data_IF_992127746682
#
_entry.id   IF_992127746682
#
_cell.length_a   1.000
_cell.length_b   1.000
_cell.length_c   1.000
_cell.angle_alpha   90.00
_cell.angle_beta   90.00
_cell.angle_gamma   90.00
#
_symmetry.space_group_name_H-M   'P 1'
#
loop_
_entity.id
_entity.type
_entity.pdbx_description
1 polymer ?
#
# COMPACT_ATOMS: atom_id res chain seq x y z
N UNK A 1 7.12 10.53 33.69
CA UNK A 1 8.18 9.97 32.27
C UNK A 1 7.15 8.78 31.94
N UNK A 2 6.20 9.52 31.05
CA UNK A 2 5.38 9.27 30.84
C UNK A 2 4.55 9.56 29.11
N UNK A 3 5.41 10.73 29.00
CA UNK A 3 4.94 11.54 27.65
C UNK A 3 5.49 11.33 26.19
N UNK A 4 6.15 10.18 26.18
CA UNK A 4 7.19 9.98 25.41
C UNK A 4 6.78 8.80 24.41
N UNK A 5 5.94 7.63 25.60
CA UNK A 5 5.35 6.79 24.76
C UNK A 5 3.99 7.03 24.09
N UNK A 6 2.93 7.90 24.46
CA UNK A 6 1.95 8.36 24.13
C UNK A 6 2.49 9.08 22.43
N UNK A 7 3.11 9.72 22.58
CA UNK A 7 3.65 10.63 20.92
C UNK A 7 3.99 9.30 19.73
N UNK A 8 4.58 8.34 20.07
CA UNK A 8 5.05 7.55 19.45
C UNK A 8 3.77 6.52 18.87
N UNK A 9 2.63 5.81 20.25
CA UNK A 9 2.06 5.06 19.55
C UNK A 9 0.74 6.15 18.81
N UNK A 10 0.96 7.48 19.18
CA UNK A 10 0.30 8.19 18.01
C UNK A 10 0.77 8.74 16.61
N UNK A 11 2.06 8.36 16.40
CA UNK A 11 2.44 8.05 15.03
C UNK A 11 2.19 6.69 14.61
N UNK A 12 1.85 6.00 15.24
CA UNK A 12 1.47 4.52 14.71
C UNK A 12 0.11 4.17 14.49
N UNK A 13 -0.71 5.08 14.99
CA UNK A 13 -2.10 4.81 15.27
C UNK A 13 -3.08 4.99 13.82
N UNK A 14 -2.22 5.72 12.80
CA UNK A 14 -2.36 5.90 11.67
C UNK A 14 -1.80 5.05 10.29
N UNK A 15 -0.69 4.34 10.95
CA UNK A 15 -0.21 3.38 9.79
C UNK A 15 0.76 4.33 8.76
N UNK A 16 1.18 5.79 8.70
CA UNK A 16 1.64 6.11 7.54
C UNK A 16 3.03 6.47 8.04
N UNK A 17 4.15 6.28 7.78
CA UNK A 17 5.49 6.78 7.88
C UNK A 17 5.53 7.76 7.32
N UNK A 18 5.70 9.01 8.20
CA UNK A 18 5.58 10.56 7.67
C UNK A 18 6.63 10.79 6.19
N UNK A 19 7.79 9.96 5.89
CA UNK A 19 8.41 10.04 5.12
C UNK A 19 7.94 9.34 3.55
N UNK A 20 7.11 8.14 3.87
CA UNK A 20 6.22 7.88 2.90
C UNK A 20 4.74 8.46 2.36
N UNK A 21 4.35 9.04 3.60
CA UNK A 21 3.58 10.67 2.39
C UNK A 21 4.11 11.48 1.94
N UNK A 22 4.73 12.10 1.90
CA UNK A 22 5.86 12.75 1.50
C UNK A 22 6.46 12.49 0.22
N UNK A 23 6.97 11.36 0.36
CA UNK A 23 6.65 10.55 -0.86
C UNK A 23 5.97 10.32 -2.28
N UNK A 24 4.56 9.92 -1.43
CA UNK A 24 3.60 10.11 -2.30
C UNK A 24 3.08 11.08 -2.63
N UNK A 25 3.25 12.57 -1.52
CA UNK A 25 2.31 13.58 -1.94
C UNK A 25 3.59 14.06 -3.56
N UNK A 26 4.67 14.05 -3.52
CA UNK A 26 5.55 14.42 -3.91
C UNK A 26 5.24 13.57 -5.59
N UNK A 27 5.47 12.35 -5.50
CA UNK A 27 4.88 11.78 -6.83
C UNK A 27 3.48 12.05 -7.32
N UNK A 28 2.56 12.03 -6.64
CA UNK A 28 1.42 13.03 -7.14
C UNK A 28 1.19 14.25 -7.43
N UNK A 29 2.05 15.29 -6.72
CA UNK A 29 2.50 16.63 -7.56
C UNK A 29 2.85 15.81 -9.16
N UNK A 30 4.16 15.71 -9.54
CA UNK A 30 4.70 14.76 -10.40
C UNK A 30 4.23 14.94 -11.10
N UNK A 31 2.81 13.74 -10.82
CA UNK A 31 1.42 13.29 -12.19
C UNK A 31 0.74 14.25 -12.76
N UNK A 32 0.66 15.49 -11.19
CA UNK A 32 -0.15 16.63 -12.07
C UNK A 32 0.73 17.68 -13.25
N UNK A 33 2.00 17.92 -12.65
CA UNK A 33 2.58 19.04 -13.10
C UNK A 33 3.54 18.31 -14.22
N UNK A 34 2.92 19.22 -15.56
CA UNK A 34 3.60 18.94 -17.10
C UNK A 34 4.82 17.77 -16.76
N UNK A 35 4.61 16.78 -17.75
CA UNK A 35 5.70 15.55 -17.56
C UNK A 35 7.12 15.79 -17.11
N UNK A 36 7.86 15.56 -15.94
CA UNK A 36 9.74 15.79 -15.76
C UNK A 36 10.42 15.77 -17.41
N UNK A 37 11.08 16.32 -17.86
CA UNK A 37 12.25 16.06 -18.98
C UNK A 37 12.82 14.92 -18.77
N UNK A 38 13.02 14.21 -17.65
CA UNK A 38 13.77 13.11 -17.21
C UNK A 38 12.58 12.31 -16.03
N UNK A 39 11.72 11.89 -16.57
CA UNK A 39 10.71 10.53 -15.53
C UNK A 39 11.75 9.57 -15.30
N UNK A 40 12.21 8.82 -16.31
CA UNK A 40 12.77 7.90 -16.39
C UNK A 40 14.31 8.03 -14.97
N UNK A 41 15.17 9.29 -15.09
CA UNK A 41 16.21 9.26 -14.24
C UNK A 41 15.70 9.59 -12.62
N UNK A 42 14.42 10.15 -12.76
CA UNK A 42 13.97 10.26 -11.23
C UNK A 42 13.42 9.19 -10.54
N UNK A 43 12.67 7.85 -11.56
CA UNK A 43 12.29 6.87 -10.66
C UNK A 43 13.51 6.18 -10.71
N UNK A 44 14.54 6.10 -11.31
CA UNK A 44 15.75 4.85 -10.75
C UNK A 44 16.33 5.97 -9.67
N UNK A 45 16.39 7.11 -9.55
CA UNK A 45 16.02 7.99 -8.39
C UNK A 45 15.63 7.36 -6.51
N UNK A 46 14.46 7.81 -7.27
CA UNK A 46 13.39 6.42 -6.29
C UNK A 46 13.58 5.76 -5.72
N UNK A 47 13.90 4.39 -6.62
CA UNK A 47 14.07 3.12 -6.26
C UNK A 47 15.25 2.75 -5.32
N UNK A 48 16.72 3.74 -6.16
CA UNK A 48 17.77 3.49 -4.86
C UNK A 48 17.35 4.28 -3.63
N UNK A 49 16.30 5.17 -3.46
CA UNK A 49 16.92 5.71 -2.40
C UNK A 49 15.62 4.66 -1.22
N UNK A 50 14.40 4.16 -1.74
CA UNK A 50 13.42 3.76 -0.85
C UNK A 50 14.13 2.34 -0.13
N UNK A 51 15.13 1.23 -0.47
CA UNK A 51 15.43 1.00 0.94
C UNK A 51 16.21 1.41 1.91
N UNK A 52 16.94 2.97 1.68
CA UNK A 52 17.18 4.17 2.71
C UNK A 52 16.60 4.08 3.71
N UNK A 53 15.18 4.11 3.62
CA UNK A 53 14.31 4.93 4.44
C UNK A 53 14.35 3.66 5.37
N UNK A 54 14.90 4.76 6.77
CA UNK A 54 14.13 2.99 7.87
C UNK A 54 13.18 3.99 9.02
N UNK A 55 12.42 3.41 9.73
CA UNK A 55 11.06 4.21 9.94
C UNK A 55 12.37 3.60 11.60
N UNK A 56 12.54 4.60 12.39
CA UNK A 56 12.79 4.41 14.02
C UNK A 56 12.27 3.28 14.59
N UNK A 57 12.72 1.68 14.50
CA UNK A 57 12.37 0.63 15.34
C UNK A 57 12.68 1.00 16.82
N UNK A 58 11.26 1.61 17.54
CA UNK A 58 11.21 1.52 19.26
C UNK A 58 12.07 0.95 19.43
N UNK A 59 13.16 1.39 20.82
CA UNK A 59 14.15 0.30 21.40
C UNK A 59 13.29 -0.45 22.21
N UNK A 60 11.92 -0.46 22.30
CA UNK A 60 11.19 -1.79 23.18
C UNK A 60 12.07 -3.07 22.25
N UNK A 61 11.85 -3.60 23.66
CA UNK A 61 12.31 -5.04 24.00
C UNK A 61 11.67 -5.83 23.00
N UNK A 62 10.29 -5.66 22.79
CA UNK A 62 9.66 -6.62 22.57
C UNK A 62 9.72 -7.26 20.70
N UNK A 63 10.29 -8.27 20.90
CA UNK A 63 10.47 -8.48 19.17
C UNK A 63 9.50 -8.24 18.58
N UNK A 64 8.15 -9.05 18.85
CA UNK A 64 7.12 -8.78 17.99
C UNK A 64 6.90 -7.67 17.19
N UNK A 65 6.58 -6.65 18.51
CA UNK A 65 6.14 -4.90 17.68
C UNK A 65 7.77 -4.99 16.53
N UNK A 66 9.17 -5.09 16.98
CA UNK A 66 9.85 -4.91 16.16
C UNK A 66 9.56 -5.95 14.55
N UNK A 67 9.20 -6.71 14.83
CA UNK A 67 8.71 -7.80 13.38
C UNK A 67 7.57 -6.87 12.45
N UNK A 68 6.55 -6.20 13.26
CA UNK A 68 4.96 -5.40 12.94
C UNK A 68 5.81 -4.29 12.19
N UNK A 69 6.46 -3.61 13.29
CA UNK A 69 7.41 -2.48 12.68
C UNK A 69 7.81 -2.54 11.18
N UNK A 70 8.59 -3.75 10.92
CA UNK A 70 9.69 -4.28 9.82
C UNK A 70 8.64 -4.59 8.78
N UNK A 71 7.23 -5.27 8.67
CA UNK A 71 6.01 -5.49 8.02
C UNK A 71 5.20 -4.29 7.53
N UNK A 72 5.21 -3.65 8.22
CA UNK A 72 4.39 -2.18 7.78
C UNK A 72 5.64 -1.61 7.02
N UNK A 73 6.80 -1.35 7.27
CA UNK A 73 7.40 -1.03 6.50
C UNK A 73 7.96 -1.33 5.18
N UNK A 74 8.31 -2.71 5.44
CA UNK A 74 8.52 -3.18 3.68
C UNK A 74 7.35 -3.13 2.67
N UNK A 75 5.92 -3.57 3.41
CA UNK A 75 4.95 -3.28 2.61
C UNK A 75 4.11 -1.98 2.30
N UNK A 76 5.05 -0.73 2.75
CA UNK A 76 5.00 0.55 2.40
C UNK A 76 6.37 0.76 1.10
N UNK A 77 7.33 -0.18 1.44
CA UNK A 77 8.32 0.23 -0.28
C UNK A 77 7.97 -0.04 -0.87
N UNK A 78 7.21 -1.60 -0.78
CA UNK A 78 6.12 -2.50 -2.19
C UNK A 78 5.45 -1.33 -2.96
N UNK A 79 4.46 -0.59 -1.81
CA UNK A 79 3.28 0.33 -2.45
C UNK A 79 3.83 1.40 -2.76
N UNK A 80 4.96 2.22 -2.55
CA UNK A 80 5.41 3.37 -3.22
C UNK A 80 6.00 2.50 -4.62
N UNK A 81 6.48 1.67 -4.64
CA UNK A 81 7.12 1.20 -6.05
C UNK A 81 5.75 0.81 -7.14
N UNK A 82 4.69 0.43 -6.63
CA UNK A 82 3.37 -0.23 -7.32
C UNK A 82 2.94 1.30 -7.58
N UNK A 83 3.13 2.66 -6.72
CA UNK A 83 2.28 3.50 -6.79
C UNK A 83 2.91 4.27 -8.21
N UNK A 84 4.48 4.18 -7.89
CA UNK A 84 5.36 4.72 -8.52
C UNK A 84 5.47 4.31 -9.95
N UNK A 85 5.40 3.40 -10.16
CA UNK A 85 5.10 2.65 -11.45
C UNK A 85 3.67 3.00 -12.54
N UNK A 86 2.65 2.69 -11.80
CA UNK A 86 1.31 2.36 -12.10
C UNK A 86 0.37 4.53 -12.69
N UNK A 87 1.48 5.28 -11.32
CA UNK A 87 0.75 6.32 -11.38
C UNK A 87 1.78 7.74 -12.21
N UNK A 88 2.65 7.19 -11.66
CA UNK A 88 3.93 8.17 -12.32
C UNK A 88 4.50 7.65 -14.15
N UNK A 89 4.93 6.26 -13.98
CA UNK A 89 5.10 5.95 -15.13
C UNK A 89 4.02 5.14 -16.00
N UNK A 90 2.83 5.52 -15.94
CA UNK A 90 1.69 4.93 -16.53
C UNK A 90 1.44 3.65 -16.71
N UNK A 91 2.03 2.67 -16.08
CA UNK A 91 2.37 1.27 -16.35
C UNK A 91 0.88 0.48 -16.12
N UNK A 92 0.74 -0.54 -16.53
CA UNK A 92 -0.77 -1.39 -15.79
C UNK A 92 0.14 -2.46 -15.07
N UNK A 93 -1.24 -3.32 -14.20
CA UNK A 93 -0.67 -4.27 -13.42
C UNK A 93 -0.06 -5.24 -14.15
N UNK A 94 0.38 -5.33 -15.06
CA UNK A 94 0.60 -6.78 -15.87
C UNK A 94 2.18 -6.22 -16.24
N UNK A 95 3.09 -4.79 -16.02
CA UNK A 95 4.55 -4.64 -16.17
C UNK A 95 5.04 -5.22 -15.32
N UNK A 96 5.91 -5.97 -15.60
CA UNK A 96 7.20 -6.81 -14.90
C UNK A 96 7.49 -5.91 -13.30
N UNK A 97 7.54 -4.44 -13.17
CA UNK A 97 8.13 -3.88 -12.07
C UNK A 97 6.67 -4.40 -11.13
N UNK A 98 5.91 -3.48 -11.62
CA UNK A 98 4.51 -3.72 -10.55
C UNK A 98 4.64 -4.99 -10.85
N UNK A 99 4.56 -5.78 -11.41
CA UNK A 99 4.31 -7.12 -10.68
C UNK A 99 5.21 -7.92 -9.78
N UNK A 100 6.56 -7.87 -9.89
CA UNK A 100 7.82 -7.69 -8.48
C UNK A 100 7.21 -7.27 -7.48
N UNK A 101 6.91 -5.78 -7.24
CA UNK A 101 6.53 -5.18 -6.10
C UNK A 101 5.26 -5.68 -5.71
N UNK A 102 4.01 -6.14 -6.35
CA UNK A 102 3.35 -6.64 -5.77
C UNK A 102 3.68 -8.13 -5.40
N UNK A 103 4.07 -9.29 -5.96
CA UNK A 103 4.60 -10.31 -5.55
C UNK A 103 5.18 -10.15 -4.17
N UNK A 104 6.51 -9.52 -4.02
CA UNK A 104 6.79 -9.02 -3.08
C UNK A 104 6.04 -8.32 -1.91
N UNK A 105 4.85 -7.30 -1.89
CA UNK A 105 4.03 -6.95 -1.50
C UNK A 105 3.46 -8.44 -0.05
N UNK A 106 2.93 -9.46 -0.84
CA UNK A 106 2.12 -10.46 -1.17
C UNK A 106 3.00 -11.92 -0.14
N UNK A 107 4.27 -11.67 -0.44
CA UNK A 107 5.01 -12.76 0.27
C UNK A 107 5.60 -11.99 2.04
N UNK A 108 5.54 -10.24 1.79
CA UNK A 108 5.88 -10.22 3.38
C UNK A 108 4.51 -10.03 4.06
N UNK A 109 3.07 -10.04 3.42
CA UNK A 109 2.05 -10.28 3.99
C UNK A 109 1.15 -11.26 4.64
N UNK A 110 1.70 -12.44 3.38
CA UNK A 110 1.78 -14.02 3.97
C UNK A 110 2.55 -14.88 5.00
N UNK A 111 3.72 -13.97 5.15
CA UNK A 111 5.06 -14.55 5.76
C UNK A 111 4.95 -13.87 7.29
N UNK A 112 3.33 -13.16 7.71
CA UNK A 112 3.26 -12.78 9.22
C UNK A 112 2.12 -13.35 9.59
N UNK A 113 1.47 -13.37 10.66
CA UNK A 113 0.28 -14.01 11.41
C UNK A 113 -0.95 -12.77 10.83
N UNK A 114 -2.03 -13.46 10.63
CA UNK A 114 -3.44 -12.26 10.08
C UNK A 114 -3.55 -12.07 11.25
N UNK A 115 -3.93 -10.56 11.61
CA UNK A 115 -4.58 -10.02 13.21
C UNK A 115 -4.48 -8.81 13.02
N UNK A 116 -5.44 -7.73 13.88
CA UNK A 116 -5.48 -6.56 13.91
C UNK A 116 -4.05 -5.61 13.81
N UNK A 117 -2.91 -6.15 14.71
CA UNK A 117 -1.83 -5.81 14.51
C UNK A 117 -0.80 -6.98 13.78
N UNK A 118 -0.24 -6.98 12.70
CA UNK A 118 0.18 -5.78 11.82
C UNK A 118 -1.19 -4.86 10.70
N UNK A 119 -1.89 -5.64 10.57
CA UNK A 119 -3.11 -5.67 9.54
C UNK A 119 -4.14 -4.02 9.30
N UNK A 120 -4.16 -3.63 10.55
CA UNK A 120 -5.02 -2.13 10.86
C UNK A 120 -4.02 -1.31 10.60
N UNK A 121 -2.67 -1.40 10.33
CA UNK A 121 -1.62 -0.43 9.86
C UNK A 121 -1.29 -0.56 8.48
N UNK A 122 -1.92 -1.73 7.90
CA UNK A 122 -1.28 -2.03 6.33
C UNK A 122 -2.71 -1.54 5.67
N UNK A 123 -3.79 -1.26 6.24
CA UNK A 123 -5.19 -1.21 5.15
C UNK A 123 -4.63 -0.15 3.86
N UNK A 124 -4.06 1.32 4.06
CA UNK A 124 -3.74 1.71 2.81
C UNK A 124 -2.93 1.41 1.76
N UNK A 125 -1.57 0.66 2.73
CA UNK A 125 -0.58 0.02 1.61
C UNK A 125 -1.12 -1.50 0.88
N UNK A 126 -2.63 -1.93 1.19
CA UNK A 126 -2.74 -3.01 1.01
C UNK A 126 -3.95 -2.32 -0.04
N UNK A 127 -4.56 -1.11 -0.41
CA UNK A 127 -5.18 -1.00 -1.06
C UNK A 127 -4.55 -0.59 -2.46
N UNK A 128 -3.48 0.09 -2.05
CA UNK A 128 -2.19 0.42 -3.37
C UNK A 128 -1.92 -0.81 -3.80
N UNK A 129 -1.64 -1.53 -3.14
CA UNK A 129 -1.05 -3.32 -3.76
C UNK A 129 -2.64 -4.17 -4.22
N UNK A 130 -4.13 -3.73 -3.59
CA UNK A 130 -5.08 -4.32 -4.31
C UNK A 130 -5.24 -4.25 -5.50
N UNK A 131 -5.05 -2.73 -5.83
CA UNK A 131 -5.32 -2.12 -7.28
C UNK A 131 -4.29 -3.06 -8.60
N UNK A 132 -3.10 -3.67 -7.86
CA UNK A 132 -1.91 -4.41 -9.00
C UNK A 132 -2.53 -5.99 -8.98
N UNK A 133 -3.17 -6.11 -8.01
CA UNK A 133 -3.55 -7.62 -7.99
C UNK A 133 -4.77 -8.46 -8.73
N UNK A 134 -3.81 -8.79 -9.30
CA UNK A 134 -4.41 -9.67 -10.71
C UNK A 134 -4.77 -11.04 -10.15
N UNK A 135 -3.73 -11.94 -9.67
CA UNK A 135 -4.23 -13.68 -9.15
C UNK A 135 -5.50 -13.27 -8.08
N UNK A 136 -6.32 -14.29 -8.53
CA UNK A 136 -7.57 -14.84 -7.72
C UNK A 136 -7.43 -14.87 -5.60
N UNK A 137 -5.91 -15.91 -6.06
CA UNK A 137 -5.08 -15.95 -4.65
C UNK A 137 -4.40 -15.42 -4.03
N UNK A 138 -4.39 -13.86 -4.20
CA UNK A 138 -3.46 -13.42 -3.96
C UNK A 138 -5.35 -11.93 -3.53
N UNK A 139 -6.30 -11.81 -4.42
CA UNK A 139 -7.28 -11.54 -4.22
C UNK A 139 -7.99 -11.68 -2.91
N UNK A 140 -7.99 -12.87 -2.43
CA UNK A 140 -8.24 -13.71 -1.38
C UNK A 140 -7.60 -13.36 -0.23
N UNK A 141 -6.16 -13.09 -0.67
CA UNK A 141 -5.55 -12.79 0.81
C UNK A 141 -5.40 -11.39 1.17
N UNK A 142 -5.55 -10.72 -0.02
CA UNK A 142 -6.18 -9.51 0.72
C UNK A 142 -7.63 -9.37 1.26
N UNK A 143 -9.12 -9.77 0.77
CA UNK A 143 -10.06 -9.86 1.21
C UNK A 143 -10.03 -10.67 2.79
N UNK A 144 -9.28 -11.71 3.21
CA UNK A 144 -9.04 -12.11 4.46
C UNK A 144 -8.09 -10.93 5.27
N UNK A 145 -7.21 -10.22 4.54
CA UNK A 145 -6.64 -9.49 5.92
C UNK A 145 -7.53 -7.89 6.18
N UNK A 146 -8.27 -7.89 5.04
CA UNK A 146 -9.03 -6.45 5.39
C UNK A 146 -10.49 -6.85 6.09
N UNK A 147 -11.17 -8.36 6.03
CA UNK A 147 -12.05 -9.00 6.52
C UNK A 147 -11.94 -8.72 8.59
N UNK A 148 -10.62 -9.01 8.32
CA UNK A 148 -10.34 -9.19 9.72
C UNK A 148 -10.16 -7.90 10.74
N UNK A 149 -10.56 -7.08 10.03
CA UNK A 149 -10.97 -6.20 10.47
C UNK A 149 -12.36 -5.23 10.88
N UNK A 150 -12.63 -5.00 11.82
CA UNK A 150 -13.97 -4.39 12.27
C UNK A 150 -14.41 -3.16 10.96
N UNK A 151 -13.75 -2.14 10.89
CA UNK A 151 -13.59 -0.89 10.06
C UNK A 151 -13.52 -1.39 8.42
N UNK A 152 -13.26 -2.81 8.36
CA UNK A 152 -13.36 -3.12 7.04
C UNK A 152 -14.94 -3.77 6.69
N UNK A 153 -15.35 -4.25 7.59
CA UNK A 153 -16.27 -5.32 7.27
C UNK A 153 -17.99 -4.21 7.65
N UNK A 154 -17.80 -3.15 8.45
CA UNK A 154 -19.02 -2.32 8.91
C UNK A 154 -19.62 -1.79 7.71
N UNK A 155 -20.59 -1.44 7.55
CA UNK A 155 -21.21 -0.48 6.21
C UNK A 155 -20.80 0.55 6.77
N UNK A 156 -20.51 1.76 5.92
CA UNK A 156 -20.71 3.36 6.06
C UNK A 156 -19.57 3.40 6.56
N UNK A 157 -18.36 2.72 6.95
CA UNK A 157 -16.95 3.09 6.99
C UNK A 157 -16.33 3.45 6.31
N UNK A 158 -15.32 4.34 6.32
CA UNK A 158 -13.84 4.55 4.94
C UNK A 158 -13.59 2.93 4.68
N UNK A 159 -13.15 1.90 5.73
CA UNK A 159 -12.25 0.83 5.67
C UNK A 159 -13.36 -0.32 4.79
N UNK A 160 -14.63 -0.28 4.71
CA UNK A 160 -15.87 -0.90 4.14
C UNK A 160 -15.90 -0.64 2.67
N UNK A 161 -16.26 0.91 2.45
CA UNK A 161 -15.92 1.75 0.88
C UNK A 161 -14.56 1.73 0.21
N UNK A 162 -13.65 1.08 0.68
CA UNK A 162 -12.48 0.72 0.18
C UNK A 162 -12.00 -0.91 -0.03
N UNK A 163 -13.31 -2.02 0.48
CA UNK A 163 -12.84 -3.06 0.53
C UNK A 163 -14.00 -2.67 -1.03
N UNK A 164 -15.12 -2.29 -1.48
CA UNK A 164 -16.04 -2.30 -1.87
C UNK A 164 -15.36 -1.85 -3.31
N UNK A 165 -14.71 -0.87 -3.04
CA UNK A 165 -13.83 -0.09 -4.33
C UNK A 165 -12.76 -1.10 -5.42
N UNK A 166 -12.29 -2.07 -4.47
CA UNK A 166 -10.98 -3.12 -5.10
C UNK A 166 -11.98 -3.94 -5.66
N UNK A 167 -13.26 -4.25 -4.53
CA UNK A 167 -13.84 -5.67 -5.60
C UNK A 167 -14.64 -5.17 -7.39
N UNK A 168 -15.04 -3.82 -6.85
CA UNK A 168 -15.35 -3.53 -7.84
C UNK A 168 -14.83 -3.33 -9.14
N UNK A 169 -13.23 -2.89 -9.26
CA UNK A 169 -12.41 -2.85 -9.86
C UNK A 169 -11.58 -3.81 -10.67
N UNK A 170 -11.57 -5.29 -9.63
CA UNK A 170 -11.25 -6.07 -9.92
C UNK A 170 -12.52 -7.32 -11.07
N UNK A 171 -13.52 -6.99 -10.22
CA UNK A 171 -14.81 -7.15 -11.41
C UNK A 171 -14.87 -6.68 -12.44
N UNK A 172 -14.74 -5.85 -13.18
CA UNK A 172 -14.26 -4.41 -13.87
C UNK A 172 -13.34 -5.07 -14.79
N UNK A 173 -12.40 -5.20 -13.91
CA UNK A 173 -10.95 -5.76 -15.51
C UNK A 173 -10.84 -6.68 -15.52
N UNK A 174 -11.59 -7.62 -14.63
CA UNK A 174 -11.65 -9.06 -15.32
C UNK A 174 -12.73 -8.97 -16.53
N UNK A 175 -14.28 -8.81 -16.27
CA UNK A 175 -15.20 -8.53 -17.28
C UNK A 175 -14.55 -7.97 -18.57
N UNK A 176 -13.71 -6.75 -18.61
CA UNK A 176 -12.50 -6.43 -19.38
C UNK A 176 -11.50 -7.01 -20.44
N UNK A 177 -11.11 -7.82 -19.32
CA UNK A 177 -10.37 -8.93 -19.95
C UNK A 177 -9.05 -8.15 -19.84
N UNK A 178 -8.65 -7.32 -19.52
CA UNK A 178 -7.46 -6.18 -19.21
C UNK A 178 -6.85 -6.25 -17.80
N UNK A 179 -5.73 -5.81 -17.65
CA UNK A 179 -5.15 -5.16 -16.45
C UNK A 179 -5.45 -4.30 -15.79
N UNK A 180 -5.35 -3.91 -14.67
CA UNK A 180 -5.87 -2.50 -14.02
C UNK A 180 -4.49 -1.29 -14.09
N UNK A 181 -4.85 -0.61 -14.16
CA UNK A 181 -4.54 0.80 -14.67
C UNK A 181 -4.20 1.63 -13.55
N UNK A 182 -3.91 2.69 -12.74
CA UNK A 182 -4.18 3.69 -11.75
C UNK A 182 -5.02 4.01 -11.40
N UNK A 183 -5.87 4.99 -12.60
CA UNK A 183 -6.90 5.73 -12.86
C UNK A 183 -8.20 4.97 -12.32
N UNK A 184 -8.23 3.80 -12.74
CA UNK A 184 -9.56 2.88 -12.81
C UNK A 184 -9.86 2.93 -10.78
N UNK A 185 -9.06 3.00 -10.01
CA UNK A 185 -9.15 3.27 -8.75
C UNK A 185 -9.90 4.14 -8.68
N UNK A 186 -9.93 5.36 -9.28
CA UNK A 186 -10.57 6.56 -9.24
C UNK A 186 -12.77 6.59 -9.51
N UNK A 187 -12.80 5.37 -10.85
CA UNK A 187 -13.89 5.31 -11.51
C UNK A 187 -14.19 4.43 -10.34
N UNK A 188 -13.65 3.27 -9.64
CA UNK A 188 -15.01 3.05 -8.34
C UNK A 188 -15.82 3.77 -7.57
N UNK A 189 -17.07 3.77 -7.74
CA UNK A 189 -17.61 4.47 -7.38
C UNK A 189 -18.37 3.93 -6.13
N UNK A 190 -18.07 4.70 -5.08
CA UNK A 190 -18.57 4.97 -3.60
C UNK A 190 -20.14 5.04 -3.86
N UNK A 191 -20.59 4.44 -3.88
CA UNK A 191 -22.53 3.76 -4.46
C UNK A 191 -22.91 3.47 -2.59
#
# INVERSE_FOLDING_TARGET
MYQLQDIYSLEWLHGFPGQFILLFAWINSLCETRGPSNISGLVSWIENQLPRIRLAVCESGDPMLRIGVMVVQECWRFAVLIYLHMALCKADARDPRVTRAQSGFMRVIRGVKPGRNPDAHLVSSIIVAGVATIKERDRNTIRQRMFSLRECVEPGTTGNDVVRMLEELWARTEAEGRAAIWSDLRIAHMK
#
